data_IF_418415087133
#
_entry.id   IF_418415087133
#
_cell.length_a   1.000
_cell.length_b   1.000
_cell.length_c   1.000
_cell.angle_alpha   90.00
_cell.angle_beta   90.00
_cell.angle_gamma   90.00
#
_symmetry.space_group_name_H-M   'P 1'
#
loop_
_entity.id
_entity.type
_entity.pdbx_description
1 polymer ?
#
# COMPACT_ATOMS: atom_id res chain seq x y z
N UNK A 1 27.10 -45.86 -11.65
CA UNK A 1 26.38 -45.13 -12.51
C UNK A 1 25.42 -44.44 -11.74
N UNK A 2 24.50 -45.16 -10.71
CA UNK A 2 23.63 -44.60 -9.30
C UNK A 2 23.57 -43.22 -8.98
N UNK A 3 24.92 -43.09 -8.40
CA UNK A 3 25.41 -41.93 -7.94
C UNK A 3 24.83 -40.94 -8.34
N UNK A 4 25.73 -40.82 -9.76
CA UNK A 4 25.50 -39.46 -10.96
C UNK A 4 23.47 -39.31 -11.56
N UNK A 5 23.36 -39.92 -11.19
CA UNK A 5 21.84 -40.05 -11.70
C UNK A 5 20.83 -39.76 -10.29
N UNK A 6 21.32 -39.74 -9.02
CA UNK A 6 20.39 -38.89 -7.89
C UNK A 6 21.62 -37.51 -7.85
N UNK A 7 22.72 -37.05 -8.07
CA UNK A 7 22.99 -35.82 -8.29
C UNK A 7 22.21 -35.23 -9.42
N UNK A 8 22.25 -35.75 -9.88
CA UNK A 8 21.59 -35.04 -11.87
C UNK A 8 19.93 -34.95 -11.46
N UNK A 9 19.20 -35.75 -10.34
CA UNK A 9 17.83 -35.48 -10.09
C UNK A 9 17.42 -34.60 -9.07
N UNK A 10 18.78 -34.36 -8.38
CA UNK A 10 18.86 -32.94 -7.23
C UNK A 10 18.60 -32.06 -8.13
N UNK A 11 19.89 -31.27 -8.75
CA UNK A 11 20.32 -30.40 -9.85
C UNK A 11 19.24 -30.21 -11.21
N UNK A 12 17.90 -31.17 -11.33
CA UNK A 12 17.18 -30.84 -12.26
C UNK A 12 16.14 -30.15 -11.46
N UNK A 13 15.63 -30.70 -10.23
CA UNK A 13 14.69 -30.25 -9.57
C UNK A 13 14.64 -28.57 -9.31
N UNK A 14 16.04 -28.47 -8.72
CA UNK A 14 16.86 -27.36 -8.13
C UNK A 14 16.34 -26.02 -9.41
N UNK A 15 16.93 -27.22 -10.63
CA UNK A 15 16.41 -26.04 -11.69
C UNK A 15 15.36 -25.59 -12.28
N UNK A 16 14.91 -26.71 -12.16
CA UNK A 16 13.01 -26.18 -12.58
C UNK A 16 12.29 -25.35 -11.46
N UNK A 17 12.70 -24.95 -10.08
CA UNK A 17 12.16 -24.18 -9.10
C UNK A 17 12.62 -22.95 -9.99
N UNK A 18 13.99 -22.39 -10.07
CA UNK A 18 14.42 -21.49 -10.87
C UNK A 18 14.11 -21.46 -11.60
N UNK A 19 13.52 -22.50 -12.82
CA UNK A 19 12.85 -22.01 -14.16
C UNK A 19 11.74 -21.43 -13.76
N UNK A 20 10.97 -22.05 -12.77
CA UNK A 20 9.12 -20.91 -12.79
C UNK A 20 9.89 -20.20 -12.09
N UNK A 21 10.68 -19.95 -11.12
CA UNK A 21 10.88 -18.24 -11.03
C UNK A 21 11.19 -17.25 -11.61
N UNK A 22 11.78 -17.64 -12.96
CA UNK A 22 12.52 -16.98 -13.79
C UNK A 22 10.92 -16.63 -14.81
N UNK A 23 10.34 -17.51 -14.78
CA UNK A 23 9.08 -17.57 -15.96
C UNK A 23 7.79 -16.77 -14.98
N UNK A 24 7.76 -16.97 -13.72
CA UNK A 24 6.63 -16.40 -13.16
C UNK A 24 6.63 -14.56 -12.66
N UNK A 25 8.46 -14.06 -13.04
CA UNK A 25 9.11 -12.63 -12.50
C UNK A 25 8.50 -12.59 -13.76
N UNK A 26 8.95 -12.71 -14.98
CA UNK A 26 9.12 -12.46 -16.38
C UNK A 26 7.42 -12.23 -16.73
N UNK A 27 6.80 -13.07 -16.61
CA UNK A 27 4.77 -13.22 -16.57
C UNK A 27 4.33 -11.64 -15.34
N UNK A 28 5.04 -11.76 -14.50
CA UNK A 28 4.81 -10.17 -13.84
C UNK A 28 4.80 -9.40 -14.69
N UNK A 29 6.10 -9.11 -15.09
CA UNK A 29 6.85 -7.44 -15.65
C UNK A 29 5.77 -7.90 -17.42
N UNK A 30 5.34 -9.09 -17.50
CA UNK A 30 4.68 -8.79 -19.02
C UNK A 30 3.37 -8.16 -18.38
N UNK A 31 2.41 -9.02 -18.30
CA UNK A 31 1.26 -8.53 -17.28
C UNK A 31 1.23 -7.57 -16.46
N UNK A 32 1.95 -7.32 -15.36
CA UNK A 32 1.81 -6.18 -14.32
C UNK A 32 1.58 -4.94 -14.08
N UNK A 33 0.96 -3.97 -13.90
CA UNK A 33 1.06 -2.54 -13.73
C UNK A 33 0.77 -1.93 -12.57
N UNK A 34 1.43 -0.75 -12.39
CA UNK A 34 1.29 -0.57 -11.40
C UNK A 34 0.75 1.37 -11.52
N UNK A 35 -0.13 1.81 -11.11
CA UNK A 35 -1.17 3.18 -11.04
C UNK A 35 -0.75 3.78 -9.26
N UNK A 36 -0.64 5.32 -9.68
CA UNK A 36 -0.62 5.74 -8.26
C UNK A 36 -2.04 6.98 -8.38
N UNK A 37 -2.45 7.31 -7.52
CA UNK A 37 -3.56 8.16 -7.62
C UNK A 37 -3.86 9.33 -6.38
N UNK A 38 -4.31 10.18 -5.83
CA UNK A 38 -4.33 10.95 -5.14
C UNK A 38 -5.77 11.02 -5.04
N UNK A 39 -6.81 11.10 -4.55
CA UNK A 39 -8.24 10.95 -4.68
C UNK A 39 -8.65 11.88 -3.44
N UNK A 40 -10.08 12.70 -3.88
CA UNK A 40 -10.76 13.26 -2.65
C UNK A 40 -11.46 12.02 -2.16
N UNK A 41 -11.75 12.76 -1.00
CA UNK A 41 -13.14 12.12 -0.68
C UNK A 41 -14.29 12.24 -0.79
N UNK A 42 -14.97 11.50 -1.15
CA UNK A 42 -16.09 11.38 -1.93
C UNK A 42 -16.36 11.17 -3.53
N UNK A 43 -15.13 11.14 -3.96
CA UNK A 43 -14.95 10.52 -5.43
C UNK A 43 -14.59 9.20 -5.76
N UNK A 44 -15.08 8.99 -7.33
CA UNK A 44 -14.92 7.86 -7.52
C UNK A 44 -14.34 7.41 -8.95
N UNK A 45 -13.27 6.88 -8.81
CA UNK A 45 -11.94 7.18 -10.03
C UNK A 45 -11.72 5.61 -10.66
N UNK A 46 -11.44 5.09 -11.90
CA UNK A 46 -10.79 4.38 -12.55
C UNK A 46 -9.36 4.30 -12.34
N UNK A 47 -8.60 3.27 -12.40
CA UNK A 47 -7.27 2.78 -13.18
C UNK A 47 -6.85 3.98 -13.93
N UNK A 48 -5.70 5.34 -13.40
CA UNK A 48 -5.23 6.19 -14.19
C UNK A 48 -3.95 6.28 -14.12
N UNK A 49 -3.25 7.04 -13.99
CA UNK A 49 -2.01 7.69 -14.12
C UNK A 49 -0.88 6.42 -13.50
N UNK A 50 -1.01 5.90 -15.38
CA UNK A 50 0.29 4.31 -14.86
C UNK A 50 1.32 5.03 -14.98
N UNK A 51 2.30 4.18 -13.55
CA UNK A 51 3.57 4.72 -13.41
C UNK A 51 4.17 3.12 -14.30
N UNK A 52 4.00 2.61 -14.22
CA UNK A 52 4.60 1.53 -14.99
C UNK A 52 3.27 0.66 -15.22
N UNK A 53 3.52 0.16 -16.92
CA UNK A 53 2.51 -1.01 -17.46
C UNK A 53 3.49 -2.11 -18.17
N UNK A 54 3.34 -3.34 -18.35
CA UNK A 54 4.02 -4.37 -18.93
C UNK A 54 3.14 -4.27 -20.51
N UNK A 55 3.53 -5.13 -21.22
CA UNK A 55 3.18 -4.39 -22.70
C UNK A 55 1.88 -5.31 -22.82
N UNK A 56 1.64 -6.38 -22.25
CA UNK A 56 0.32 -7.04 -22.14
C UNK A 56 -0.76 -6.63 -21.02
N UNK A 57 -0.18 -5.73 -20.04
CA UNK A 57 -1.30 -5.54 -19.53
C UNK A 57 -2.78 -5.44 -19.73
N UNK A 58 -3.37 -5.22 -18.69
CA UNK A 58 -4.98 -5.10 -19.01
C UNK A 58 -5.22 -4.52 -18.17
N UNK A 59 -6.25 -3.68 -18.27
CA UNK A 59 -6.46 -2.62 -17.04
C UNK A 59 -8.29 -2.40 -17.22
N UNK A 60 -9.03 -3.43 -16.07
CA UNK A 60 -10.15 -3.91 -16.12
C UNK A 60 -11.02 -2.47 -16.10
N UNK A 61 -11.85 -2.49 -17.14
CA UNK A 61 -12.73 -0.84 -16.94
C UNK A 61 -14.51 -1.17 -16.32
N UNK A 62 -14.45 -2.70 -16.32
CA UNK A 62 -15.68 -2.67 -16.11
C UNK A 62 -16.33 -2.72 -14.37
N UNK A 63 -15.44 -2.21 -13.44
CA UNK A 63 -16.09 -1.49 -12.45
C UNK A 63 -14.88 -0.19 -11.69
N UNK A 64 -15.33 0.37 -10.92
CA UNK A 64 -14.33 1.40 -10.15
C UNK A 64 -14.72 1.56 -8.92
N UNK A 65 -13.66 2.41 -8.56
CA UNK A 65 -13.51 2.58 -7.02
C UNK A 65 -14.40 3.62 -6.33
N UNK A 66 -15.10 3.80 -5.22
CA UNK A 66 -15.07 5.23 -4.09
C UNK A 66 -14.49 5.56 -2.73
N UNK A 67 -14.19 6.24 -2.95
CA UNK A 67 -13.07 7.03 -1.85
C UNK A 67 -14.47 7.25 -0.74
N UNK A 68 -15.21 6.83 0.03
CA UNK A 68 -16.19 6.98 1.26
C UNK A 68 -15.48 7.84 1.96
N UNK A 69 -14.77 7.72 2.57
CA UNK A 69 -13.99 8.27 3.68
C UNK A 69 -12.72 8.23 3.93
N UNK A 70 -11.99 9.08 4.37
CA UNK A 70 -10.53 9.02 4.79
C UNK A 70 -10.14 9.95 6.61
N UNK A 71 -9.51 9.36 7.08
CA UNK A 71 -9.17 9.67 8.40
C UNK A 71 -7.95 9.31 8.97
N UNK A 72 -7.69 9.81 9.66
CA UNK A 72 -6.10 9.42 10.86
C UNK A 72 -6.18 9.45 11.95
N UNK A 73 -5.67 8.86 12.72
CA UNK A 73 -5.88 8.57 14.37
C UNK A 73 -4.19 8.85 14.86
N UNK A 74 -4.08 9.54 15.95
CA UNK A 74 -2.90 10.11 16.67
C UNK A 74 -2.88 9.69 17.70
N UNK A 75 -1.36 9.14 18.20
CA UNK A 75 -0.83 8.74 19.74
C UNK A 75 -1.18 9.84 20.35
N UNK A 76 -1.00 9.04 21.49
CA UNK A 76 -1.29 10.54 22.84
C UNK A 76 -0.06 11.62 22.81
N UNK A 77 0.87 11.48 22.10
CA UNK A 77 1.62 12.85 21.92
C UNK A 77 1.90 13.24 20.31
N UNK A 78 0.53 13.41 20.21
CA UNK A 78 -0.42 13.99 18.96
C UNK A 78 0.73 13.86 17.59
N UNK A 79 1.46 12.61 17.50
CA UNK A 79 2.18 12.31 16.09
C UNK A 79 1.27 11.35 15.43
N UNK A 80 1.22 11.42 14.51
CA UNK A 80 0.22 9.88 13.68
C UNK A 80 0.66 8.78 13.64
N UNK A 81 -0.39 8.33 14.29
CA UNK A 81 -0.29 6.84 14.50
C UNK A 81 -0.82 5.89 13.47
N UNK A 82 -1.85 6.07 12.46
CA UNK A 82 -2.14 5.43 11.56
C UNK A 82 -3.18 6.38 10.59
N UNK A 83 -3.66 6.28 9.26
CA UNK A 83 -4.42 6.53 8.54
C UNK A 83 -4.90 5.60 7.82
N UNK A 84 -6.21 5.74 7.61
CA UNK A 84 -7.33 5.02 7.03
C UNK A 84 -8.29 5.49 5.99
N UNK A 85 -8.43 4.86 4.83
CA UNK A 85 -9.10 5.28 4.02
C UNK A 85 -10.42 4.15 3.86
N UNK A 86 -12.03 4.31 3.79
CA UNK A 86 -12.96 3.15 3.31
C UNK A 86 -13.25 3.52 1.80
N UNK A 87 -13.32 2.48 1.57
CA UNK A 87 -12.77 2.07 0.17
C UNK A 87 -14.25 1.51 -0.24
N UNK A 88 -15.29 1.93 -1.09
CA UNK A 88 -16.03 0.52 -2.34
C UNK A 88 -15.72 0.35 -3.34
N UNK A 89 -15.99 -0.54 -3.70
CA UNK A 89 -15.79 -1.34 -5.33
C UNK A 89 -17.43 -1.07 -5.84
N UNK A 90 -17.67 -0.68 -6.80
CA UNK A 90 -18.66 -0.21 -7.44
C UNK A 90 -18.44 -1.24 -9.14
N UNK A 91 -19.80 -1.53 -8.85
CA UNK A 91 -20.50 -2.19 -11.22
C UNK A 91 -20.61 -1.03 -11.39
N UNK A 92 -20.59 -1.19 -13.09
CA UNK A 92 -20.84 -0.49 -14.31
C UNK A 92 -22.35 -0.01 -14.02
N UNK A 93 -23.18 0.07 -13.22
CA UNK A 93 -24.13 0.16 -12.64
C UNK A 93 -24.05 1.46 -12.13
N UNK A 94 -23.22 1.18 -10.98
CA UNK A 94 -23.04 2.25 -9.54
C UNK A 94 -23.13 1.24 -8.60
N UNK A 95 -23.84 0.54 -8.25
CA UNK A 95 -23.86 -0.62 -7.08
C UNK A 95 -22.37 -1.14 -6.36
N UNK A 96 -22.44 -1.06 -5.15
CA UNK A 96 -21.64 -2.07 -4.03
C UNK A 96 -21.40 -2.90 -4.58
N UNK A 97 -20.44 -3.75 -4.93
CA UNK A 97 -20.30 -4.78 -4.85
C UNK A 97 -19.65 -5.26 -3.62
N UNK A 98 -18.38 -4.55 -2.93
CA UNK A 98 -17.64 -4.83 -1.35
C UNK A 98 -16.97 -3.66 -1.57
N UNK A 99 -17.25 -3.48 0.04
CA UNK A 99 -16.58 -2.34 1.09
C UNK A 99 -15.22 -2.34 2.05
N UNK A 100 -14.62 -2.38 2.45
CA UNK A 100 -13.16 -2.31 2.76
C UNK A 100 -12.35 -0.98 3.56
N UNK A 101 -12.63 -1.17 4.36
CA UNK A 101 -11.18 0.21 4.84
C UNK A 101 -10.07 -0.38 5.52
N UNK A 102 -9.25 0.31 4.62
CA UNK A 102 -7.68 -0.20 4.19
C UNK A 102 -6.86 0.61 5.16
N UNK A 103 -5.65 0.78 5.60
CA UNK A 103 -4.75 0.94 6.40
C UNK A 103 -3.18 0.94 5.63
N UNK A 104 -2.03 1.51 6.23
CA UNK A 104 -0.89 0.72 6.08
C UNK A 104 -0.91 -0.29 6.83
N UNK A 105 -0.15 -1.71 5.13
CA UNK A 105 -0.35 -3.19 5.12
C UNK A 105 -1.30 -3.82 5.02
N UNK A 106 -2.34 -2.71 5.10
CA UNK A 106 -4.11 -3.70 4.84
C UNK A 106 -4.51 -3.31 3.53
N UNK A 107 -4.34 -4.16 2.61
CA UNK A 107 -4.90 -3.61 1.37
C UNK A 107 -6.05 -4.10 0.71
N UNK A 108 -6.56 -3.72 0.15
CA UNK A 108 -8.03 -4.04 -0.67
C UNK A 108 -7.70 -5.10 -1.65
N UNK A 109 -8.34 -6.01 -1.78
CA UNK A 109 -7.91 -6.97 -2.95
C UNK A 109 -8.74 -7.61 -3.56
N UNK A 110 -9.34 -7.41 -5.05
CA UNK A 110 -10.11 -7.86 -5.75
C UNK A 110 -9.67 -8.19 -6.86
N UNK A 111 -10.28 -9.07 -7.59
CA UNK A 111 -9.62 -9.82 -8.76
C UNK A 111 -8.43 -9.87 -9.50
N UNK A 112 -7.39 -9.85 -8.64
CA UNK A 112 -6.10 -10.01 -8.80
C UNK A 112 -5.50 -8.26 -8.98
N UNK A 113 -6.08 -7.29 -8.46
CA UNK A 113 -6.13 -6.37 -8.24
C UNK A 113 -5.56 -5.67 -6.38
N UNK A 114 -4.47 -5.16 -6.24
CA UNK A 114 -4.35 -4.91 -4.95
C UNK A 114 -4.20 -3.30 -4.71
N UNK A 115 -5.13 -2.88 -4.00
CA UNK A 115 -5.08 -1.53 -3.49
C UNK A 115 -4.07 -1.42 -2.59
N UNK A 116 -3.35 -0.06 -2.17
CA UNK A 116 -2.49 0.00 -0.75
C UNK A 116 -2.50 1.54 -0.41
N UNK A 117 -2.70 1.97 0.55
CA UNK A 117 -2.92 3.09 1.13
C UNK A 117 -1.51 3.70 1.30
N UNK A 118 -0.93 4.50 0.52
CA UNK A 118 0.34 5.09 0.35
C UNK A 118 0.76 6.24 0.75
N UNK A 119 0.01 7.69 0.42
CA UNK A 119 -0.34 8.87 1.12
C UNK A 119 -1.47 9.43 1.19
N UNK A 120 -1.33 10.57 1.87
CA UNK A 120 -2.53 11.43 1.84
C UNK A 120 -2.07 12.93 1.81
N UNK A 121 -2.92 13.98 1.86
CA UNK A 121 -2.83 15.05 1.50
C UNK A 121 -4.22 16.04 1.86
N UNK A 122 -4.06 17.44 1.81
CA UNK A 122 -5.33 18.02 2.13
C UNK A 122 -5.35 19.20 0.92
N UNK A 123 -6.65 18.70 0.05
CA UNK A 123 -6.94 20.33 -1.11
C UNK A 123 -7.35 21.46 -0.25
N UNK A 124 -7.73 21.25 0.74
CA UNK A 124 -8.84 22.60 0.72
C UNK A 124 -9.69 22.56 2.04
N UNK A 125 -9.85 23.36 2.40
CA UNK A 125 -10.60 24.14 3.33
C UNK A 125 -12.13 24.12 2.90
N UNK A 126 -13.55 23.66 3.84
CA UNK A 126 -14.84 24.88 3.18
C UNK A 126 -14.88 25.28 4.80
N UNK A 127 -15.49 26.60 4.36
CA UNK A 127 -15.59 28.02 5.10
C UNK A 127 -17.14 28.50 4.31
N UNK A 128 -17.67 28.41 5.96
CA UNK A 128 -19.05 29.32 6.42
C UNK A 128 -18.51 30.55 6.29
N UNK A 129 -19.32 31.40 5.69
CA UNK A 129 -19.19 33.14 5.61
C UNK A 129 -20.49 33.41 6.24
N UNK A 130 -20.98 34.17 7.09
CA UNK A 130 -22.26 34.62 7.90
C UNK A 130 -23.47 33.31 8.12
N UNK A 131 -22.97 31.76 8.16
CA UNK A 131 -23.48 30.29 7.69
C UNK A 131 -24.70 30.53 6.71
N UNK A 132 -24.60 31.43 5.78
CA UNK A 132 -25.31 31.75 4.49
C UNK A 132 -24.37 31.25 3.16
N UNK A 133 -23.27 31.51 3.05
CA UNK A 133 -22.42 31.34 2.46
C UNK A 133 -21.39 30.13 2.59
N UNK A 134 -21.12 28.99 1.52
CA UNK A 134 -20.12 28.22 1.84
C UNK A 134 -19.22 28.06 0.60
N UNK A 135 -17.77 28.27 0.57
CA UNK A 135 -16.68 28.72 0.13
C UNK A 135 -15.87 27.44 0.25
N UNK A 136 -15.25 26.85 -0.80
CA UNK A 136 -13.86 25.97 -0.53
C UNK A 136 -12.58 27.08 -0.97
N UNK A 137 -11.72 26.88 -0.24
CA UNK A 137 -10.72 26.75 -0.12
C UNK A 137 -8.96 26.15 -0.73
N UNK A 138 -8.42 26.40 -1.49
CA UNK A 138 -7.73 25.19 -2.09
C UNK A 138 -7.01 25.58 -0.93
N UNK A 139 -5.73 24.77 -0.20
CA UNK A 139 -4.67 24.59 0.60
C UNK A 139 -3.40 23.92 -0.24
N UNK A 140 -2.36 24.70 -0.25
CA UNK A 140 -1.01 24.56 -0.96
C UNK A 140 -0.06 23.87 0.35
N UNK A 141 0.07 23.10 -0.11
CA UNK A 141 0.94 22.47 1.08
C UNK A 141 2.50 22.86 0.75
N UNK A 142 3.33 23.68 2.18
CA UNK A 142 4.57 23.53 2.01
C UNK A 142 5.42 22.62 2.96
N UNK A 143 6.45 22.48 2.67
CA UNK A 143 7.60 21.80 3.77
C UNK A 143 8.34 22.71 4.27
N UNK A 144 7.98 22.78 5.32
CA UNK A 144 9.31 23.80 5.94
C UNK A 144 9.50 22.74 6.88
N UNK A 145 10.90 22.65 7.11
CA UNK A 145 11.59 21.78 8.39
C UNK A 145 10.85 20.49 8.95
N UNK A 146 10.62 19.61 7.73
CA UNK A 146 10.26 18.06 7.78
C UNK A 146 9.13 18.22 8.62
N UNK A 147 8.20 19.38 8.88
CA UNK A 147 6.61 19.42 8.95
C UNK A 147 6.15 19.75 7.73
N UNK A 148 4.86 19.29 7.34
CA UNK A 148 3.35 19.66 6.48
C UNK A 148 2.90 20.49 7.44
N UNK A 149 2.67 21.48 5.84
CA UNK A 149 2.25 23.07 6.78
C UNK A 149 1.02 23.23 5.17
N UNK A 150 0.13 23.49 5.28
CA UNK A 150 -0.88 23.95 4.79
C UNK A 150 -1.21 25.40 4.75
N UNK A 151 -0.94 26.15 3.34
CA UNK A 151 -1.62 27.61 3.39
C UNK A 151 -2.42 27.38 2.43
N UNK A 152 -3.98 28.90 2.55
CA UNK A 152 -4.60 29.08 1.71
C UNK A 152 -4.67 30.65 1.90
N UNK A 153 -5.62 31.21 1.17
CA UNK A 153 -5.86 32.49 1.01
C UNK A 153 -7.65 32.60 1.17
N UNK A 154 -8.23 33.59 1.49
CA UNK A 154 -9.53 33.55 1.56
C UNK A 154 -10.14 35.32 1.28
N UNK A 155 -10.24 35.44 0.00
CA UNK A 155 -11.20 36.60 0.02
C UNK A 155 -11.81 36.84 0.68
N UNK A 156 -12.01 37.78 1.59
CA UNK A 156 -13.21 38.17 2.50
C UNK A 156 -14.26 39.74 2.42
N UNK A 157 -14.84 39.70 2.02
CA UNK A 157 -15.50 41.39 1.54
C UNK A 157 -15.74 41.67 3.14
N UNK A 158 -15.26 42.81 3.31
CA UNK A 158 -15.99 43.42 4.04
C UNK A 158 -17.18 44.57 3.91
N UNK A 159 -17.91 44.86 5.18
CA UNK A 159 -18.75 45.75 5.00
C UNK A 159 -18.80 46.87 3.84
N UNK A 160 -17.74 47.83 3.71
CA UNK A 160 -17.01 48.75 2.91
C UNK A 160 -16.86 48.30 1.47
N UNK A 161 -17.58 46.89 1.00
CA UNK A 161 -16.88 46.53 -0.25
C UNK A 161 -15.45 46.10 -0.37
N UNK A 162 -14.79 46.58 0.14
CA UNK A 162 -13.33 46.31 -0.01
C UNK A 162 -13.24 44.77 0.47
N UNK A 163 -12.62 44.23 -0.57
CA UNK A 163 -12.14 42.85 -0.60
C UNK A 163 -10.67 42.61 -0.03
N UNK A 164 -10.47 41.95 1.35
CA UNK A 164 -9.59 41.31 2.24
C UNK A 164 -8.88 40.12 1.95
N UNK A 165 -7.81 40.13 1.52
CA UNK A 165 -7.72 38.63 1.92
C UNK A 165 -6.89 38.20 3.23
N UNK A 166 -7.17 37.05 3.94
CA UNK A 166 -6.66 36.44 5.03
C UNK A 166 -5.89 35.14 4.73
N UNK A 167 -5.28 35.11 5.36
CA UNK A 167 -3.78 33.67 5.08
C UNK A 167 -4.22 33.01 6.44
N UNK A 168 -5.12 31.53 5.82
CA UNK A 168 -4.98 30.02 6.62
C UNK A 168 -3.85 29.51 6.40
N UNK A 169 -3.39 29.20 8.08
CA UNK A 169 -2.44 28.18 7.84
C UNK A 169 -2.56 27.36 9.21
N UNK A 170 -2.51 26.02 8.10
CA UNK A 170 -3.20 24.67 9.00
C UNK A 170 -1.61 23.37 9.16
N UNK A 171 -1.57 23.47 10.45
CA UNK A 171 -0.28 22.71 10.81
C UNK A 171 -0.67 21.22 11.00
N UNK A 172 -1.79 20.52 10.93
CA UNK A 172 -2.42 19.27 11.13
C UNK A 172 -3.88 19.43 11.04
N UNK A 173 -4.10 17.96 10.82
CA UNK A 173 -5.87 17.78 11.10
C UNK A 173 -6.80 17.12 12.49
N UNK A 174 -6.10 17.33 13.29
CA UNK A 174 -7.02 18.04 14.86
C UNK A 174 -7.74 19.27 14.83
N UNK A 175 -7.88 20.17 13.47
CA UNK A 175 -8.93 20.95 13.63
C UNK A 175 -8.27 22.77 13.61
N UNK A 176 -7.30 22.36 14.23
CA UNK A 176 -6.28 23.64 14.76
C UNK A 176 -6.07 24.48 13.84
N UNK A 177 -6.20 26.01 13.08
CA UNK A 177 -6.42 26.66 12.25
C UNK A 177 -5.66 28.03 12.52
N UNK A 178 -4.88 28.54 11.91
CA UNK A 178 -4.10 30.15 12.30
C UNK A 178 -4.89 31.23 11.48
N UNK A 179 -5.54 32.14 11.88
CA UNK A 179 -6.01 33.67 10.76
C UNK A 179 -4.71 34.69 10.65
N UNK A 180 -4.53 34.59 9.46
CA UNK A 180 -3.50 36.07 9.69
C UNK A 180 -4.39 36.73 8.33
N UNK A 181 -3.69 38.40 9.17
CA UNK A 181 -3.84 38.98 7.76
C UNK A 181 -3.33 39.16 6.49
N UNK A 182 -3.51 40.41 5.96
CA UNK A 182 -2.29 40.41 4.88
C UNK A 182 -0.99 41.05 4.77
N UNK A 183 -1.11 41.32 6.08
CA UNK A 183 0.71 41.72 6.29
C UNK A 183 1.42 41.13 7.12
N UNK A 184 0.55 39.53 7.49
CA UNK A 184 0.93 38.44 8.13
C UNK A 184 1.06 38.35 9.71
N UNK A 185 0.53 39.30 10.48
CA UNK A 185 0.09 39.33 11.80
C UNK A 185 -1.30 38.21 11.71
N UNK A 186 -0.93 37.44 13.39
CA UNK A 186 -1.60 36.79 13.92
C UNK A 186 -3.12 37.48 14.13
N UNK A 187 -4.13 37.16 13.53
CA UNK A 187 -5.42 37.39 13.93
C UNK A 187 -6.48 36.64 15.26
N UNK A 188 -6.33 35.35 15.07
CA UNK A 188 -6.96 34.82 15.54
C UNK A 188 -6.61 33.12 15.50
N UNK A 189 -6.35 32.41 16.40
CA UNK A 189 -6.56 30.65 16.44
C UNK A 189 -7.56 29.93 16.65
N UNK A 190 -8.45 29.31 15.84
CA UNK A 190 -9.39 28.76 15.74
C UNK A 190 -9.51 27.42 15.98
N UNK A 191 -10.28 26.49 16.16
CA UNK A 191 -10.56 25.06 16.03
C UNK A 191 -11.93 25.18 14.99
N UNK A 192 -11.98 24.02 14.00
CA UNK A 192 -13.07 23.71 13.06
C UNK A 192 -14.48 23.49 13.93
N UNK A 193 -15.54 23.80 13.16
CA UNK A 193 -17.02 24.06 13.94
C UNK A 193 -16.66 25.35 14.36
N UNK A 194 -15.82 26.04 14.82
CA UNK A 194 -15.75 27.52 15.66
C UNK A 194 -15.97 28.74 14.79
N UNK A 195 -17.05 29.74 15.44
CA UNK A 195 -17.11 31.03 14.29
C UNK A 195 -15.74 31.74 14.61
N UNK A 196 -14.84 32.47 14.16
CA UNK A 196 -14.24 33.78 14.12
C UNK A 196 -15.20 34.72 13.95
N UNK A 197 -15.24 35.58 14.37
CA UNK A 197 -15.83 37.21 14.19
C UNK A 197 -14.87 37.83 13.71
N UNK A 198 -14.62 38.52 12.66
CA UNK A 198 -13.53 38.77 11.93
C UNK A 198 -13.91 40.62 12.09
N UNK A 199 -15.32 40.85 11.95
CA UNK A 199 -16.11 42.53 12.40
C UNK A 199 -17.21 41.86 13.46
N UNK A 200 -17.88 43.02 13.26
CA UNK A 200 -19.05 42.92 14.28
C UNK A 200 -20.38 41.96 13.46
N UNK A 201 -19.95 42.00 11.78
CA UNK A 201 -20.98 41.96 11.11
C UNK A 201 -20.84 40.48 9.95
N UNK A 202 -19.48 40.33 10.48
CA UNK A 202 -18.92 38.99 9.18
C UNK A 202 -18.26 38.35 10.31
N UNK A 203 -18.80 36.90 9.98
CA UNK A 203 -18.25 35.76 10.89
C UNK A 203 -17.80 34.80 10.04
N UNK A 204 -16.65 34.19 10.33
CA UNK A 204 -16.20 32.80 9.47
C UNK A 204 -16.02 31.47 10.10
N UNK A 205 -16.67 30.33 9.80
CA UNK A 205 -16.74 28.82 10.36
C UNK A 205 -15.69 28.06 9.60
N UNK A 206 -15.00 27.83 9.90
CA UNK A 206 -14.04 26.92 9.58
C UNK A 206 -14.72 25.38 9.29
N UNK A 207 -15.58 24.79 8.13
CA UNK A 207 -16.22 23.68 8.58
C UNK A 207 -15.79 22.17 8.65
N UNK A 208 -14.70 22.28 7.41
CA UNK A 208 -14.01 20.16 7.14
C UNK A 208 -13.06 20.52 6.70
N UNK A 209 -12.74 19.90 6.31
CA UNK A 209 -11.03 19.78 5.49
C UNK A 209 -11.46 19.22 4.64
N UNK A 210 -10.93 18.90 3.25
CA UNK A 210 -10.86 18.17 2.07
C UNK A 210 -9.71 17.58 1.97
N UNK A 211 -10.04 16.19 2.67
CA UNK A 211 -8.74 15.69 2.65
C UNK A 211 -8.79 14.76 1.12
N UNK A 212 -7.13 14.04 0.94
CA UNK A 212 -7.21 13.36 -0.18
C UNK A 212 -6.48 11.70 0.49
N UNK A 213 -6.75 10.62 0.16
CA UNK A 213 -6.04 9.65 -0.13
C UNK A 213 -5.21 8.87 -0.96
N UNK A 214 -3.57 8.64 -0.63
CA UNK A 214 -2.79 8.47 -1.64
C UNK A 214 -3.00 7.17 -1.93
N UNK A 215 -3.69 6.41 -3.00
CA UNK A 215 -3.57 5.04 -3.76
C UNK A 215 -2.36 4.47 -4.44
N UNK A 216 -2.31 3.56 -4.04
CA UNK A 216 -1.39 2.55 -5.06
C UNK A 216 -2.00 1.60 -6.01
N UNK A 217 -2.19 1.37 -7.03
CA UNK A 217 -2.61 0.41 -7.26
C UNK A 217 -1.83 -0.67 -8.51
N UNK A 218 -1.48 -1.58 -7.90
CA UNK A 218 -0.99 -2.89 -8.23
C UNK A 218 -1.69 -4.16 -8.98
N UNK A 219 -1.17 -4.93 -9.45
CA UNK A 219 -1.42 -6.13 -10.66
C UNK A 219 -0.36 -6.64 -11.39
N UNK A 220 -0.28 -8.19 -10.22
CA UNK A 220 1.03 -8.71 -10.11
C UNK A 220 0.53 -10.33 -10.37
N UNK A 221 0.13 -10.50 -11.51
CA UNK A 221 -0.52 -11.85 -12.05
C UNK A 221 0.73 -13.10 -12.19
N UNK A 222 2.10 -12.62 -11.65
CA UNK A 222 2.91 -13.90 -11.91
C UNK A 222 3.39 -14.18 -10.15
N UNK A 223 2.94 -13.06 -9.09
CA UNK A 223 3.45 -13.90 -7.60
C UNK A 223 2.93 -15.16 -7.56
N UNK A 224 1.55 -15.58 -7.87
CA UNK A 224 1.34 -17.33 -7.54
C UNK A 224 2.66 -18.20 -7.85
N UNK A 225 2.85 -17.81 -9.13
CA UNK A 225 4.19 -19.12 -9.76
C UNK A 225 5.45 -18.83 -8.63
N UNK A 226 5.80 -17.51 -8.99
CA UNK A 226 7.26 -16.99 -8.05
C UNK A 226 6.69 -17.81 -6.61
N UNK A 227 5.31 -17.94 -5.57
CA UNK A 227 5.36 -18.71 -4.30
C UNK A 227 5.32 -19.84 -4.23
N UNK A 228 4.43 -20.44 -5.23
CA UNK A 228 4.57 -22.00 -5.91
C UNK A 228 6.47 -22.58 -5.99
N UNK A 229 7.03 -21.50 -6.84
CA UNK A 229 8.75 -21.64 -6.80
C UNK A 229 9.63 -21.84 -5.85
N UNK A 230 8.98 -21.03 -4.79
CA UNK A 230 9.83 -20.67 -3.23
C UNK A 230 9.53 -22.15 -2.65
N UNK A 231 8.39 -22.55 -2.99
CA UNK A 231 7.76 -23.83 -2.12
C UNK A 231 8.32 -24.94 -2.79
N UNK A 232 8.25 -25.17 -4.40
CA UNK A 232 9.19 -26.20 -4.35
C UNK A 232 10.49 -26.44 -4.19
N UNK A 233 11.69 -25.19 -4.46
CA UNK A 233 12.69 -24.71 -3.57
C UNK A 233 13.10 -25.50 -2.52
N UNK A 234 12.27 -25.10 -1.21
CA UNK A 234 12.49 -25.62 0.01
C UNK A 234 11.79 -26.82 -0.15
N UNK A 235 11.09 -27.53 -0.68
CA UNK A 235 11.07 -29.14 -0.67
C UNK A 235 12.33 -29.35 -1.51
N UNK A 236 12.67 -29.27 -2.18
CA UNK A 236 14.07 -29.64 -2.96
C UNK A 236 14.85 -30.04 -2.03
N UNK A 237 15.22 -28.74 -1.43
CA UNK A 237 16.43 -28.76 -0.69
C UNK A 237 15.74 -29.41 1.06
N UNK A 238 14.96 -29.48 1.75
CA UNK A 238 15.00 -30.71 2.84
C UNK A 238 14.46 -31.92 1.84
N UNK A 239 14.24 -32.05 0.91
CA UNK A 239 14.36 -33.83 0.42
C UNK A 239 16.29 -33.65 0.58
N UNK A 240 16.80 -32.74 0.11
CA UNK A 240 18.21 -32.89 -0.02
C UNK A 240 19.02 -33.08 1.19
N UNK A 241 18.37 -32.62 2.22
CA UNK A 241 19.06 -32.78 3.30
C UNK A 241 18.87 -33.98 4.04
N UNK A 242 17.47 -35.22 3.48
CA UNK A 242 17.20 -36.42 3.93
C UNK A 242 18.59 -37.43 4.12
N UNK A 243 19.20 -37.77 4.46
CA UNK A 243 20.05 -38.91 4.58
C UNK A 243 19.13 -40.33 3.98
N UNK A 244 20.78 -40.83 3.34
CA UNK A 244 19.81 -42.09 2.65
C UNK A 244 20.90 -43.00 2.57
N UNK A 245 21.35 -44.24 3.28
CA UNK A 245 21.61 -45.45 3.47
C UNK A 245 21.71 -46.59 2.61
N UNK A 246 22.32 -46.92 1.86
CA UNK A 246 22.07 -48.77 1.59
C UNK A 246 23.13 -49.53 1.68
N UNK A 247 22.59 -50.56 1.98
CA UNK A 247 23.16 -51.96 2.90
C UNK A 247 22.82 -52.88 1.69
N UNK A 248 24.04 -53.68 1.34
CA UNK A 248 24.13 -55.01 0.40
C UNK A 248 24.65 -55.88 1.64
N UNK A 249 24.04 -57.24 1.01
CA UNK A 249 24.62 -58.49 1.92
C UNK A 249 24.65 -59.24 0.74
N UNK A 250 25.82 -60.02 1.02
CA UNK A 250 26.29 -61.09 -0.38
C UNK A 250 26.77 -62.51 0.06
N UNK A 251 25.39 -63.62 0.12
CA UNK A 251 26.05 -64.76 1.07
C UNK A 251 27.31 -65.52 0.15
N UNK A 252 28.03 -66.00 0.79
CA UNK A 252 28.90 -66.56 0.02
C UNK A 252 29.15 -67.92 0.59
N UNK A 253 29.46 -69.03 0.06
CA UNK A 253 28.94 -70.71 0.87
C UNK A 253 29.43 -70.81 2.36
N UNK A 254 30.82 -69.49 2.91
CA UNK A 254 30.91 -70.16 3.89
C UNK A 254 31.20 -68.67 5.05
N UNK A 255 30.94 -67.70 4.40
CA UNK A 255 30.92 -66.10 4.84
C UNK A 255 29.58 -64.89 4.32
N UNK A 256 29.31 -64.52 5.40
CA UNK A 256 28.57 -62.91 4.88
C UNK A 256 29.50 -62.13 4.75
N UNK A 257 29.11 -61.60 3.36
CA UNK A 257 29.54 -60.11 3.20
C UNK A 257 28.83 -59.22 3.37
N UNK A 258 28.63 -57.90 4.19
CA UNK A 258 28.06 -57.20 3.84
C UNK A 258 28.82 -55.69 3.80
N UNK A 259 27.99 -55.02 2.50
CA UNK A 259 28.57 -53.96 2.21
C UNK A 259 28.19 -52.83 2.39
N UNK A 260 28.29 -51.39 2.74
CA UNK A 260 26.93 -50.20 2.57
C UNK A 260 27.43 -49.15 1.96
N UNK A 261 26.42 -47.58 1.83
CA UNK A 261 26.78 -46.85 1.41
C UNK A 261 26.17 -46.13 2.13
N UNK A 262 26.52 -44.43 2.58
CA UNK A 262 25.61 -43.27 2.66
C UNK A 262 26.31 -42.14 2.12
N UNK A 263 25.41 -41.13 1.92
CA UNK A 263 25.14 -40.05 1.30
C UNK A 263 25.88 -38.75 2.14
N UNK A 264 25.56 -39.10 3.69
CA UNK A 264 25.75 -38.26 4.34
C UNK A 264 25.63 -38.99 5.89
N UNK A 265 26.77 -38.81 6.81
CA UNK A 265 26.80 -39.11 8.15
C UNK A 265 27.85 -40.70 8.20
N UNK A 266 28.54 -40.45 7.17
CA UNK A 266 29.82 -41.85 6.79
C UNK A 266 29.75 -42.30 7.91
N UNK A 267 30.89 -41.68 8.88
CA UNK A 267 31.29 -42.08 9.56
C UNK A 267 30.11 -42.70 10.89
N UNK A 268 28.79 -42.26 10.81
CA UNK A 268 28.04 -42.97 12.06
C UNK A 268 27.90 -44.01 11.49
N UNK A 269 27.56 -44.41 9.99
CA UNK A 269 26.76 -45.55 9.06
C UNK A 269 28.25 -46.55 9.15
N UNK A 270 29.17 -46.32 9.05
CA UNK A 270 30.76 -46.75 9.31
C UNK A 270 30.27 -47.80 10.67
N UNK A 271 30.24 -47.36 11.60
CA UNK A 271 30.19 -47.18 13.30
C UNK A 271 29.09 -48.55 13.21
N UNK A 272 27.87 -48.13 12.85
CA UNK A 272 26.51 -49.26 12.25
C UNK A 272 26.55 -50.83 11.62
N UNK A 273 27.81 -50.36 10.63
CA UNK A 273 27.70 -51.65 10.00
C UNK A 273 29.52 -52.62 10.63
N UNK A 274 29.67 -52.23 11.45
CA UNK A 274 30.61 -52.69 12.38
C UNK A 274 30.19 -53.98 13.10
#
# INVERSE_FOLDING_TARGET
>A
HRHFRRQRQMCIRDSFSILFLIIGSTWSAFNGYTAQQIIPRGEIFHVQNLLKSGNISYIPQSFSWRVNDFWITYTNEFRTNQFYSDLSLLDNRGFEIKRKTIFVNEPFIYNGITLYQTDWDVLGLKIKINANQTIQVPLKKINTTGRKVWIGSVPITLNNGIKTNYIILVNDLFGNLFLYDNEGKLIQESVIGQPIKINSQTSVTFSEFITTTGLQIKTDSGIPLVYFSFFLLMVSVYISFISYSQIWQVEALTNLVVGGKSNRAVLYFQEELK
#
